data_IF_163500530076
#
_entry.id   IF_163500530076
#
_cell.length_a   1.000
_cell.length_b   1.000
_cell.length_c   1.000
_cell.angle_alpha   90.00
_cell.angle_beta   90.00
_cell.angle_gamma   90.00
#
_symmetry.space_group_name_H-M   'P 1'
#
loop_
_entity.id
_entity.type
_entity.pdbx_description
1 polymer ?
#
# COMPACT_ATOMS: atom_id res chain seq x y z
N UNK A 1 -0.09 7.40 -0.20
CA UNK A 1 -0.15 7.45 -1.16
C UNK A 1 0.88 8.24 -2.37
N UNK A 2 0.96 7.82 -3.11
CA UNK A 2 2.08 8.23 -4.45
C UNK A 2 1.41 9.06 -5.29
N UNK A 3 2.21 9.60 -6.21
CA UNK A 3 1.76 10.65 -7.73
C UNK A 3 2.58 10.26 -8.65
N UNK A 4 3.32 9.17 -8.56
CA UNK A 4 3.33 8.16 -9.75
C UNK A 4 3.66 7.03 -9.40
N UNK A 5 3.23 6.39 -10.44
CA UNK A 5 3.15 4.74 -10.13
C UNK A 5 4.48 3.96 -9.72
N UNK A 6 5.63 4.48 -10.76
CA UNK A 6 6.87 4.35 -10.51
C UNK A 6 7.61 3.98 -9.09
N UNK A 7 6.60 4.60 -8.02
CA UNK A 7 6.96 4.91 -6.39
C UNK A 7 6.52 3.60 -5.87
N UNK A 8 5.50 2.84 -6.51
CA UNK A 8 4.78 1.84 -6.03
C UNK A 8 5.53 0.57 -6.84
N UNK A 9 6.32 1.02 -7.70
CA UNK A 9 7.24 -0.04 -8.18
C UNK A 9 8.27 -0.14 -7.39
N UNK A 10 8.73 1.15 -6.98
CA UNK A 10 9.60 0.90 -6.02
C UNK A 10 9.80 0.36 -4.73
N UNK A 11 8.10 0.64 -3.82
CA UNK A 11 8.03 -0.01 -2.86
C UNK A 11 8.01 -1.56 -2.81
N UNK A 12 7.09 -1.78 -4.14
CA UNK A 12 7.04 -3.37 -4.28
C UNK A 12 8.52 -4.06 -4.50
N UNK A 13 9.67 -3.84 -5.04
CA UNK A 13 10.45 -4.34 -4.67
C UNK A 13 11.44 -4.03 -3.58
N UNK A 14 11.55 -3.75 -2.72
CA UNK A 14 12.40 -3.16 -1.32
C UNK A 14 11.34 -3.28 -0.49
N UNK A 15 9.76 -2.89 -0.08
CA UNK A 15 8.99 -3.60 0.88
C UNK A 15 8.34 -5.22 1.12
N UNK A 16 8.92 -5.84 2.12
CA UNK A 16 7.89 -6.89 2.56
C UNK A 16 7.07 -6.75 3.55
N UNK A 17 5.75 -6.94 3.33
CA UNK A 17 5.10 -6.62 4.39
C UNK A 17 4.49 -7.68 5.38
N UNK A 18 4.31 -7.60 6.72
CA UNK A 18 4.59 -9.10 7.28
C UNK A 18 3.27 -9.04 7.61
N UNK A 19 1.96 -10.09 7.69
CA UNK A 19 1.13 -10.08 8.58
C UNK A 19 -0.20 -8.99 7.91
N UNK A 20 0.19 -8.89 7.26
CA UNK A 20 -0.74 -7.69 5.96
C UNK A 20 -1.12 -8.00 4.94
N UNK A 21 -2.04 -7.12 4.21
CA UNK A 21 -2.53 -7.05 3.00
C UNK A 21 -2.73 -5.96 1.98
N UNK A 22 -2.34 -5.97 1.31
CA UNK A 22 -3.26 -4.44 0.07
C UNK A 22 -3.59 -4.21 -0.86
N UNK A 23 -4.29 -3.27 -0.57
CA UNK A 23 -5.07 -3.20 -1.88
C UNK A 23 -4.84 -1.71 -2.68
N UNK A 24 -4.47 -1.63 -3.94
CA UNK A 24 -4.25 -0.15 -4.61
C UNK A 24 -5.18 0.55 -5.55
N UNK A 25 -5.56 1.43 -5.51
CA UNK A 25 -6.59 2.16 -6.43
C UNK A 25 -6.03 3.15 -7.12
N UNK A 26 -6.54 3.95 -7.86
CA UNK A 26 -6.33 5.39 -8.42
C UNK A 26 -8.05 6.14 -8.23
N UNK A 27 -7.73 7.21 -7.58
CA UNK A 27 -8.42 8.56 -7.58
C UNK A 27 -7.63 9.70 -7.76
N UNK A 28 -8.74 10.67 -8.51
CA UNK A 28 -7.93 11.83 -8.78
C UNK A 28 -6.54 11.40 -8.80
N UNK A 29 -6.14 11.18 -10.37
CA UNK A 29 -5.03 11.19 -10.77
C UNK A 29 -3.86 10.59 -10.27
N UNK A 30 -4.16 10.13 -9.05
CA UNK A 30 -3.38 9.18 -7.93
C UNK A 30 -3.06 8.34 -7.42
N UNK A 31 -2.17 7.33 -7.13
CA UNK A 31 -2.35 5.88 -6.68
C UNK A 31 -2.45 6.11 -4.67
N UNK A 32 -3.49 5.45 -4.35
CA UNK A 32 -3.44 5.17 -2.96
C UNK A 32 -3.52 3.41 -2.88
N UNK A 33 -2.52 3.53 -2.27
CA UNK A 33 -1.96 1.78 -1.18
C UNK A 33 -2.70 2.00 0.19
N UNK A 34 -3.77 0.94 0.19
CA UNK A 34 -4.30 0.20 1.81
C UNK A 34 -3.95 -0.30 1.93
N UNK A 35 -3.45 -0.63 3.67
CA UNK A 35 -2.71 -1.45 3.75
C UNK A 35 -3.50 -1.72 5.44
N UNK A 36 -3.68 -3.59 5.28
CA UNK A 36 -4.74 -3.87 6.44
C UNK A 36 -3.38 -5.11 6.79
N UNK A 37 -3.05 -4.36 8.25
CA UNK A 37 -2.66 -5.28 9.14
C UNK A 37 -3.42 -6.27 10.58
N UNK A 38 -2.49 -7.36 10.39
CA UNK A 38 -3.67 -8.30 11.15
C UNK A 38 -2.66 -8.39 12.90
N UNK A 39 -3.47 -7.20 13.31
CA UNK A 39 -2.36 -7.09 14.71
C UNK A 39 -2.35 -7.82 15.99
N UNK A 40 -3.24 -8.77 15.36
CA UNK A 40 -3.29 -10.62 16.57
C UNK A 40 -2.07 -10.79 16.34
N UNK A 41 -0.71 -10.78 15.61
CA UNK A 41 0.32 -10.97 14.79
C UNK A 41 1.24 -10.07 15.26
N UNK A 42 1.24 -9.08 15.38
CA UNK A 42 2.18 -8.06 15.50
C UNK A 42 1.73 -7.16 16.66
N UNK A 43 3.18 -6.93 17.35
CA UNK A 43 3.24 -5.86 17.99
C UNK A 43 3.08 -3.89 17.27
N UNK A 44 3.11 -3.37 18.48
CA UNK A 44 2.97 -1.88 17.70
C UNK A 44 4.19 -1.80 17.05
N UNK A 45 6.12 -1.68 17.58
CA UNK A 45 6.94 -1.52 17.04
C UNK A 45 6.97 -2.29 15.13
N UNK A 46 6.25 -3.20 15.46
CA UNK A 46 6.57 -4.07 13.80
C UNK A 46 5.42 -3.07 12.85
N UNK A 47 4.54 -3.01 13.59
CA UNK A 47 3.52 -2.19 12.93
C UNK A 47 4.31 -0.46 12.47
N UNK A 48 4.55 -0.02 13.25
CA UNK A 48 5.39 1.16 13.41
C UNK A 48 6.53 1.16 12.19
N UNK A 49 7.32 0.15 12.17
CA UNK A 49 8.48 -0.24 11.46
C UNK A 49 8.18 -0.42 9.98
N UNK A 50 6.98 -0.76 10.05
CA UNK A 50 6.55 -1.53 8.50
C UNK A 50 5.78 -0.46 7.77
N UNK A 51 4.64 0.78 8.24
CA UNK A 51 4.65 1.76 8.18
C UNK A 51 5.72 2.75 7.57
N UNK A 52 6.91 2.76 8.69
CA UNK A 52 8.23 4.19 8.47
C UNK A 52 8.79 3.22 6.74
N UNK A 53 8.69 2.55 6.50
CA UNK A 53 9.12 1.66 5.09
C UNK A 53 8.31 2.02 4.09
N UNK A 54 7.10 1.65 4.05
CA UNK A 54 6.36 2.41 3.63
C UNK A 54 6.40 3.95 3.16
N UNK A 55 6.79 4.84 3.99
CA UNK A 55 6.11 6.08 4.19
C UNK A 55 8.27 6.65 3.46
N UNK A 56 8.64 5.66 3.07
CA UNK A 56 10.00 6.36 2.43
C UNK A 56 9.91 6.42 1.02
N UNK A 57 8.79 5.66 0.44
CA UNK A 57 8.58 5.70 -1.12
C UNK A 57 7.14 6.75 -1.21
N UNK A 58 6.27 7.04 -0.16
CA UNK A 58 5.13 7.32 -0.32
C UNK A 58 4.82 8.47 0.68
N UNK A 59 3.76 9.13 0.63
CA UNK A 59 2.97 9.86 1.45
C UNK A 59 2.01 9.46 2.39
N UNK A 60 1.92 9.88 3.68
CA UNK A 60 0.27 9.29 4.61
C UNK A 60 -0.63 10.13 3.66
N UNK A 61 -1.50 9.74 3.80
CA UNK A 61 -3.48 10.27 3.16
C UNK A 61 -4.15 10.48 4.05
N UNK A 62 -5.01 11.25 4.18
CA UNK A 62 -6.37 11.25 4.44
C UNK A 62 -7.12 10.28 4.02
N UNK A 63 -7.05 9.89 3.37
CA UNK A 63 -7.93 9.39 2.47
C UNK A 63 -8.50 7.84 3.34
N UNK A 64 -9.43 7.43 3.56
CA UNK A 64 -10.33 5.91 4.53
C UNK A 64 -10.20 5.16 2.90
N UNK A 65 -10.30 3.95 3.72
CA UNK A 65 -10.38 2.63 3.04
C UNK A 65 -11.55 2.60 2.12
N UNK A 66 -12.62 2.63 2.63
CA UNK A 66 -14.00 2.80 2.91
C UNK A 66 -14.31 3.95 1.02
N UNK A 67 -13.65 5.15 1.47
CA UNK A 67 -13.91 6.42 0.64
C UNK A 67 -12.93 5.56 -0.75
N UNK A 68 -11.72 5.03 -0.45
CA UNK A 68 -11.22 4.78 -2.02
C UNK A 68 -11.88 3.25 -2.59
N UNK A 69 -12.33 2.67 -1.81
CA UNK A 69 -13.31 1.72 -2.66
C UNK A 69 -14.73 2.18 -3.01
N UNK A 70 -15.32 2.88 -2.40
CA UNK A 70 -16.52 3.74 -3.18
C UNK A 70 -16.49 4.65 -4.01
N UNK A 71 -15.30 5.42 -4.09
CA UNK A 71 -15.11 6.28 -5.27
C UNK A 71 -14.11 6.69 -5.89
N UNK A 72 -12.76 5.45 -5.33
CA UNK A 72 -11.52 5.31 -6.48
C UNK A 72 -11.80 3.88 -7.56
N UNK A 73 -11.08 4.06 -8.45
CA UNK A 73 -10.64 2.77 -8.92
C UNK A 73 -10.02 1.54 -8.44
N UNK A 74 -10.14 0.27 -8.19
CA UNK A 74 -9.60 -0.49 -7.59
C UNK A 74 -8.53 -0.93 -8.74
N UNK A 75 -7.40 -0.80 -8.74
CA UNK A 75 -6.41 -1.49 -9.62
C UNK A 75 -5.80 -2.97 -9.40
N UNK A 76 -5.83 -3.04 -8.13
CA UNK A 76 -5.32 -4.49 -7.32
C UNK A 76 -5.77 -4.66 -6.18
N UNK A 77 -6.22 -5.93 -5.88
CA UNK A 77 -7.33 -6.41 -4.94
C UNK A 77 -6.01 -7.48 -3.73
N UNK A 78 -6.38 -7.30 -2.78
CA UNK A 78 -5.66 -8.27 -1.67
C UNK A 78 -4.08 -8.76 -1.62
N UNK A 79 -2.94 -8.08 -2.40
CA UNK A 79 -2.11 -8.52 -3.33
C UNK A 79 -1.26 -7.80 -4.08
N UNK A 80 -1.98 -6.49 -3.33
CA UNK A 80 -1.24 -5.08 -4.61
C UNK A 80 0.33 -4.86 -4.68
N UNK A 81 1.17 -5.12 -3.49
CA UNK A 81 2.51 -5.02 -3.86
C UNK A 81 3.23 -6.40 -4.24
N UNK A 82 2.53 -7.54 -3.83
CA UNK A 82 3.28 -8.52 -4.48
C UNK A 82 2.73 -8.72 -6.10
N UNK A 83 1.91 -8.21 -6.28
CA UNK A 83 1.57 -8.50 -7.85
C UNK A 83 1.85 -7.22 -8.91
N UNK A 84 2.57 -6.24 -7.97
CA UNK A 84 3.16 -5.19 -8.88
C UNK A 84 5.11 -5.51 -8.60
N UNK A 85 5.45 -6.22 -7.78
CA UNK A 85 6.66 -6.83 -7.94
C UNK A 85 6.58 -8.37 -8.67
N UNK A 86 5.44 -9.12 -9.07
CA UNK A 86 5.46 -10.34 -9.92
C UNK A 86 5.84 -9.51 -11.33
N UNK A 87 5.01 -8.35 -11.85
CA UNK A 87 4.48 -8.02 -12.99
C UNK A 87 6.14 -6.74 -13.40
N UNK A 88 6.73 -6.92 -12.62
CA UNK A 88 7.53 -5.48 -12.83
C UNK A 88 8.80 -5.54 -12.33
N UNK A 89 9.41 -6.61 -11.76
CA UNK A 89 10.90 -7.59 -11.24
C UNK A 89 11.81 -7.48 -12.48
#
# INVERSE_FOLDING_TARGET
MFDDFEQMIQLAHDVRLESAWTDLYLFDEKYYLSVHFWLENLNQADVENQIARILEFSKKSDRTADALSEHGKCLMERNAIERTRFYFN
#
